data_IF_358975933980
#
_entry.id   IF_358975933980
#
_cell.length_a   1.000
_cell.length_b   1.000
_cell.length_c   1.000
_cell.angle_alpha   90.00
_cell.angle_beta   90.00
_cell.angle_gamma   90.00
#
_symmetry.space_group_name_H-M   'P 1'
#
loop_
_entity.id
_entity.type
_entity.pdbx_description
1 polymer ?
#
# COMPACT_ATOMS: atom_id res chain seq x y z
N UNK A 1 27.42 -28.38 8.19
CA UNK A 1 26.06 -27.82 7.37
C UNK A 1 25.70 -26.49 7.29
N UNK A 2 26.40 -25.54 6.81
CA UNK A 2 25.50 -23.77 7.38
C UNK A 2 23.63 -24.27 7.40
N UNK A 3 23.49 -23.32 8.99
CA UNK A 3 21.98 -23.33 8.50
C UNK A 3 21.41 -22.25 7.41
N UNK A 4 20.20 -23.10 6.79
CA UNK A 4 19.55 -22.55 6.21
C UNK A 4 18.51 -21.93 6.65
N UNK A 5 19.12 -20.18 6.48
CA UNK A 5 18.20 -19.40 7.48
C UNK A 5 17.14 -18.88 6.30
N UNK A 6 16.14 -19.25 6.91
CA UNK A 6 14.88 -19.25 5.46
C UNK A 6 14.17 -17.97 6.20
N UNK A 7 14.16 -16.96 5.22
CA UNK A 7 14.03 -15.90 4.79
C UNK A 7 12.89 -15.88 5.12
N UNK A 8 12.18 -14.67 5.94
CA UNK A 8 10.33 -14.93 5.86
C UNK A 8 9.71 -14.44 4.52
N UNK A 9 9.08 -14.84 4.00
CA UNK A 9 7.94 -15.06 3.23
C UNK A 9 7.57 -12.92 2.73
N UNK A 10 7.82 -12.75 1.12
CA UNK A 10 7.62 -11.65 1.09
C UNK A 10 6.29 -11.23 1.73
N UNK A 11 6.00 -9.87 1.96
CA UNK A 11 4.94 -9.61 2.48
C UNK A 11 4.33 -8.27 1.52
N UNK A 12 3.10 -8.13 1.21
CA UNK A 12 2.80 -7.26 -0.07
C UNK A 12 1.23 -6.67 0.61
N UNK A 13 0.91 -5.55 0.04
CA UNK A 13 0.18 -4.57 0.62
C UNK A 13 -0.89 -4.74 -0.40
N UNK A 14 -2.79 -5.41 0.06
CA UNK A 14 -3.31 -5.48 -1.03
C UNK A 14 -4.75 -4.41 -1.43
N UNK A 15 -4.37 -4.04 0.20
CA UNK A 15 -5.07 -2.71 0.52
C UNK A 15 -4.52 -1.43 1.32
N UNK A 16 -5.39 -0.49 1.68
CA UNK A 16 -5.26 0.31 2.21
C UNK A 16 -6.41 1.83 2.54
N UNK A 17 -7.33 1.27 3.63
CA UNK A 17 -8.33 2.27 3.93
C UNK A 17 -7.73 3.09 4.61
N UNK A 18 -8.42 4.59 4.08
CA UNK A 18 -7.75 6.04 4.89
C UNK A 18 -9.22 6.77 5.16
N UNK A 19 -9.58 7.29 6.06
CA UNK A 19 -10.46 7.77 6.67
C UNK A 19 -10.10 9.14 7.68
N UNK A 20 -10.57 10.15 7.35
CA UNK A 20 -10.15 11.32 8.03
C UNK A 20 -8.45 11.87 8.32
N UNK A 21 -7.99 11.64 7.08
CA UNK A 21 -6.32 11.30 7.65
C UNK A 21 -5.79 12.97 5.98
N UNK A 22 -5.94 13.99 6.22
CA UNK A 22 -5.27 14.86 5.29
C UNK A 22 -6.30 15.03 4.14
N UNK A 23 -6.34 14.66 2.91
CA UNK A 23 -6.66 14.73 1.83
C UNK A 23 -8.06 13.84 2.09
N UNK A 24 -7.60 12.67 2.81
CA UNK A 24 -9.29 12.14 3.02
C UNK A 24 -9.94 12.27 4.17
N UNK A 25 -11.60 13.19 4.21
CA UNK A 25 -12.17 13.10 4.67
C UNK A 25 -12.66 11.68 4.84
N UNK A 26 -13.66 11.86 4.09
CA UNK A 26 -14.35 10.63 3.93
C UNK A 26 -13.37 9.13 3.91
N UNK A 27 -14.07 7.93 4.24
CA UNK A 27 -13.37 6.52 3.89
C UNK A 27 -13.05 6.15 2.67
N UNK A 28 -11.78 6.06 2.32
CA UNK A 28 -11.48 5.22 0.54
C UNK A 28 -10.84 4.09 0.67
N UNK A 29 -10.92 3.75 -0.12
CA UNK A 29 -10.35 2.55 -0.24
C UNK A 29 -9.43 2.35 -1.28
N UNK A 30 -8.35 2.26 -0.96
CA UNK A 30 -7.13 1.85 -2.86
C UNK A 30 -7.01 0.33 -2.53
N UNK A 31 -7.27 -0.36 -3.72
CA UNK A 31 -6.40 -1.43 -4.30
C UNK A 31 -5.11 -1.36 -4.56
N UNK A 32 -4.43 -2.42 -3.99
CA UNK A 32 -2.94 -3.05 -4.52
C UNK A 32 -2.92 -4.46 -5.28
N UNK A 33 -4.28 -4.92 -5.52
CA UNK A 33 -4.44 -6.04 -6.08
C UNK A 33 -5.09 -6.18 -7.32
N UNK A 34 -4.38 -6.95 -8.13
CA UNK A 34 -5.27 -7.18 -9.58
C UNK A 34 -6.56 -7.71 -9.08
N UNK A 35 -7.21 -8.19 -10.51
CA UNK A 35 -8.50 -8.05 -10.17
C UNK A 35 -9.41 -10.11 -9.32
N UNK A 36 -7.77 -10.47 -9.58
CA UNK A 36 -7.88 -11.24 -9.47
C UNK A 36 -7.61 -11.86 -7.82
N UNK A 37 -6.97 -10.63 -7.10
CA UNK A 37 -6.85 -10.92 -5.61
C UNK A 37 -5.45 -10.85 -5.64
N UNK A 38 -4.52 -11.26 -6.59
CA UNK A 38 -3.45 -11.15 -6.32
C UNK A 38 -2.64 -9.65 -5.88
N UNK A 39 -1.30 -9.57 -5.41
CA UNK A 39 -0.74 -8.17 -5.85
C UNK A 39 -0.16 -8.07 -6.86
N UNK A 40 -0.46 -6.57 -7.29
CA UNK A 40 -0.14 -5.74 -8.41
C UNK A 40 1.47 -5.80 -7.97
N UNK A 41 2.47 -5.89 -8.80
CA UNK A 41 3.70 -6.29 -8.70
C UNK A 41 4.33 -4.53 -9.32
N UNK A 42 3.29 -3.90 -10.19
CA UNK A 42 4.04 -2.57 -9.89
C UNK A 42 2.29 -1.72 -9.93
N UNK A 43 2.70 -0.52 -8.64
CA UNK A 43 1.76 0.39 -8.55
C UNK A 43 2.20 2.13 -8.75
N UNK A 44 1.27 2.49 -9.98
CA UNK A 44 1.83 3.85 -10.13
C UNK A 44 0.46 4.91 -9.69
N UNK A 45 0.96 5.85 -8.66
CA UNK A 45 0.41 6.47 -7.89
C UNK A 45 -0.35 7.58 -8.40
N UNK A 46 -0.96 8.23 -9.63
CA UNK A 46 -0.92 9.24 -10.50
C UNK A 46 -2.54 10.25 -9.42
N UNK A 47 -2.32 11.44 -10.19
CA UNK A 47 -3.34 12.74 -9.65
C UNK A 47 -2.04 14.01 -9.77
N UNK A 48 -2.92 15.52 -9.66
CA UNK A 48 -2.54 16.39 -9.36
C UNK A 48 -1.70 16.85 -7.79
N UNK A 49 -1.34 17.43 -7.77
CA UNK A 49 -0.40 18.08 -6.96
C UNK A 49 -1.53 18.36 -5.70
N UNK A 50 -0.93 18.08 -4.39
CA UNK A 50 -1.82 18.30 -2.91
C UNK A 50 -3.51 17.08 -3.00
N UNK A 51 -3.48 16.03 -4.40
CA UNK A 51 -4.65 15.00 -4.01
C UNK A 51 -4.01 14.38 -2.90
N UNK A 52 -3.65 14.24 -2.21
CA UNK A 52 -2.90 13.15 -1.13
C UNK A 52 -2.08 11.87 -1.35
N UNK A 53 -1.58 11.82 -2.77
CA UNK A 53 -0.43 10.80 -3.22
C UNK A 53 0.15 10.44 -1.86
N UNK A 54 1.19 11.62 -1.56
CA UNK A 54 2.25 11.83 -0.20
C UNK A 54 1.80 11.29 0.91
N UNK A 55 0.40 11.13 0.87
CA UNK A 55 -0.48 10.80 2.33
C UNK A 55 -0.71 9.55 2.71
N UNK A 56 -1.14 8.73 0.89
CA UNK A 56 -1.10 7.36 0.47
C UNK A 56 0.18 6.61 1.00
N UNK A 57 1.91 7.52 0.34
CA UNK A 57 2.86 7.05 0.67
C UNK A 57 3.26 6.69 2.16
N UNK A 58 3.05 8.06 2.79
CA UNK A 58 3.54 7.98 4.33
C UNK A 58 2.50 6.79 5.05
N UNK A 59 1.48 6.47 4.55
CA UNK A 59 0.62 6.00 5.21
C UNK A 59 0.70 4.39 5.07
N UNK A 60 1.15 3.99 4.13
CA UNK A 60 2.08 2.67 4.20
C UNK A 60 3.06 2.18 4.61
N UNK A 61 4.15 3.61 5.42
CA UNK A 61 5.31 3.68 5.32
C UNK A 61 5.68 3.95 7.01
N UNK A 62 3.99 3.60 7.51
CA UNK A 62 4.04 3.49 9.00
C UNK A 62 3.44 2.51 9.47
N UNK A 63 2.67 1.22 8.57
CA UNK A 63 2.67 0.13 8.61
C UNK A 63 3.47 -0.96 8.43
N UNK A 64 4.91 -0.46 8.60
CA UNK A 64 5.79 -1.56 8.65
C UNK A 64 7.09 -1.07 9.21
#
# INVERSE_FOLDING_TARGET
MPDQSTSPPPAYFLSLSLENVRSFGAKQTISFATKEGRPAQWTIILGDNGVGKTTVLKSLAVLI
#
